data_IF_467539928668
#
_entry.id   IF_467539928668
#
_cell.length_a   1.000
_cell.length_b   1.000
_cell.length_c   1.000
_cell.angle_alpha   90.00
_cell.angle_beta   90.00
_cell.angle_gamma   90.00
#
_symmetry.space_group_name_H-M   'P 1'
#
loop_
_entity.id
_entity.type
_entity.pdbx_description
1 polymer ?
#
# COMPACT_ATOMS: atom_id res chain seq x y z
N UNK A 1 -29.69 46.05 -34.76
CA UNK A 1 -28.97 45.40 -34.61
C UNK A 1 -28.99 44.66 -33.32
N UNK A 2 -29.41 43.48 -33.00
CA UNK A 2 -29.22 43.04 -31.77
C UNK A 2 -28.27 41.92 -31.53
N UNK A 3 -27.47 41.88 -30.89
CA UNK A 3 -26.58 41.14 -30.01
C UNK A 3 -26.82 40.21 -29.47
N UNK A 4 -26.85 38.64 -29.60
CA UNK A 4 -27.07 37.58 -28.96
C UNK A 4 -26.09 37.29 -28.02
N UNK A 5 -26.55 37.44 -26.83
CA UNK A 5 -25.02 37.06 -25.61
C UNK A 5 -25.20 35.55 -25.54
N UNK A 6 -24.50 34.70 -25.84
CA UNK A 6 -24.70 33.10 -25.97
C UNK A 6 -24.20 32.71 -24.63
N UNK A 7 -25.14 32.82 -23.20
CA UNK A 7 -24.97 32.07 -22.02
C UNK A 7 -24.30 30.65 -22.11
N UNK A 8 -23.26 30.30 -21.92
CA UNK A 8 -22.92 28.63 -21.82
C UNK A 8 -23.34 28.69 -19.96
N UNK A 9 -24.04 27.60 -20.49
CA UNK A 9 -24.36 26.82 -19.11
C UNK A 9 -23.52 25.92 -19.11
N UNK A 10 -22.51 26.07 -18.23
CA UNK A 10 -21.95 24.58 -17.64
C UNK A 10 -23.02 24.02 -16.95
N UNK A 11 -22.95 22.54 -17.76
CA UNK A 11 -23.54 21.53 -16.64
C UNK A 11 -22.47 20.76 -15.38
N UNK A 12 -22.70 20.96 -14.25
CA UNK A 12 -22.29 20.82 -13.31
C UNK A 12 -22.98 19.45 -13.08
N UNK A 13 -22.36 17.94 -13.76
CA UNK A 13 -22.63 16.40 -13.32
C UNK A 13 -22.13 16.16 -12.12
N UNK A 14 -22.63 16.38 -11.74
CA UNK A 14 -22.84 15.88 -9.83
C UNK A 14 -22.74 14.13 -9.89
N UNK A 15 -21.40 13.75 -9.69
CA UNK A 15 -21.84 12.34 -10.19
C UNK A 15 -21.80 11.87 -8.06
N UNK A 16 -22.77 11.44 -7.90
CA UNK A 16 -23.08 10.87 -6.23
C UNK A 16 -23.25 9.16 -6.99
N UNK A 17 -22.25 8.10 -7.00
CA UNK A 17 -22.31 7.28 -6.97
C UNK A 17 -21.67 6.64 -5.81
N UNK A 18 -22.09 6.78 -4.78
CA UNK A 18 -22.21 6.16 -2.89
C UNK A 18 -22.13 4.79 -3.80
N UNK A 19 -21.42 4.25 -3.87
CA UNK A 19 -20.98 2.74 -3.90
C UNK A 19 -21.07 2.00 -2.65
N UNK A 20 -21.71 1.85 -1.71
CA UNK A 20 -21.52 1.16 -0.38
C UNK A 20 -21.44 -0.34 -0.75
N UNK A 21 -20.27 -0.78 -0.83
CA UNK A 21 -20.00 -2.38 -1.01
C UNK A 21 -20.31 -2.73 0.52
N UNK A 22 -21.34 -3.38 0.67
CA UNK A 22 -21.66 -4.00 1.86
C UNK A 22 -20.56 -5.15 1.59
N UNK A 23 -19.61 -5.20 2.34
CA UNK A 23 -19.02 -6.78 2.26
C UNK A 23 -19.68 -7.36 3.42
N UNK A 24 -20.31 -8.65 3.10
CA UNK A 24 -21.02 -9.38 4.05
C UNK A 24 -19.65 -9.99 5.04
N UNK A 25 -19.90 -10.20 6.37
CA UNK A 25 -19.19 -10.46 7.18
C UNK A 25 -20.01 -11.83 7.55
N UNK A 26 -19.65 -12.84 6.63
CA UNK A 26 -20.39 -14.36 6.67
C UNK A 26 -19.41 -14.63 8.28
N UNK A 27 -20.12 -14.12 9.26
CA UNK A 27 -19.70 -15.09 10.79
C UNK A 27 -20.06 -16.65 10.88
N UNK A 28 -19.25 -17.26 10.62
CA UNK A 28 -19.25 -19.20 10.33
C UNK A 28 -19.15 -19.05 12.20
N UNK A 29 -19.78 -19.32 13.05
CA UNK A 29 -19.83 -19.69 14.04
C UNK A 29 -18.98 -20.61 14.86
N UNK A 30 -17.92 -20.65 14.87
CA UNK A 30 -17.48 -22.70 15.83
C UNK A 30 -17.51 -22.36 17.06
N UNK A 31 -18.76 -23.10 17.62
CA UNK A 31 -18.25 -23.08 18.86
C UNK A 31 -17.56 -23.92 19.56
N UNK A 32 -16.17 -23.35 20.00
CA UNK A 32 -15.82 -23.85 21.24
C UNK A 32 -16.22 -24.20 22.61
N UNK A 33 -16.76 -25.53 22.96
CA UNK A 33 -16.78 -25.69 24.48
C UNK A 33 -15.59 -25.69 25.13
N UNK A 34 -15.67 -24.41 25.95
CA UNK A 34 -14.78 -24.25 27.30
C UNK A 34 -14.73 -25.44 28.19
N UNK A 35 -13.84 -26.45 28.58
CA UNK A 35 -13.59 -26.97 29.39
C UNK A 35 -12.30 -26.48 30.80
N UNK A 36 -13.37 -26.21 31.72
CA UNK A 36 -12.19 -25.17 33.03
C UNK A 36 -11.76 -26.83 33.69
N UNK A 37 -10.15 -26.54 34.00
CA UNK A 37 -9.42 -27.17 34.82
C UNK A 37 -8.41 -25.79 35.67
N UNK A 38 -9.30 -25.85 36.64
CA UNK A 38 -8.28 -25.38 37.57
C UNK A 38 -7.13 -26.33 38.42
N UNK A 39 -5.79 -25.89 38.50
CA UNK A 39 -5.76 -26.11 40.11
C UNK A 39 -3.84 -25.58 39.96
N UNK A 40 -3.68 -24.15 40.73
CA UNK A 40 -2.97 -24.30 41.75
C UNK A 40 -1.52 -25.00 42.30
N UNK A 41 -1.12 -23.77 42.53
CA UNK A 41 0.10 -23.67 43.76
C UNK A 41 1.40 -24.40 43.72
N UNK A 42 2.25 -23.72 43.60
CA UNK A 42 3.34 -23.08 44.47
C UNK A 42 4.69 -22.85 44.76
N UNK A 43 5.21 -22.07 45.05
CA UNK A 43 6.16 -21.73 45.96
C UNK A 43 7.96 -21.90 45.25
N UNK A 44 8.62 -20.37 45.54
CA UNK A 44 10.06 -20.18 45.84
C UNK A 44 11.29 -20.74 45.54
N UNK A 45 12.42 -20.21 45.21
CA UNK A 45 13.11 -19.70 46.21
C UNK A 45 14.75 -19.87 45.50
N UNK A 46 15.29 -18.28 45.80
CA UNK A 46 16.57 -17.95 45.74
C UNK A 46 17.60 -19.41 44.85
N UNK A 47 18.62 -18.46 44.39
CA UNK A 47 20.26 -18.63 44.76
C UNK A 47 20.80 -17.65 44.31
N UNK A 48 21.81 -17.12 44.78
CA UNK A 48 22.75 -16.01 44.02
C UNK A 48 24.02 -17.07 43.64
N UNK A 49 24.67 -16.92 42.83
CA UNK A 49 26.10 -17.00 43.08
C UNK A 49 27.55 -17.35 41.99
N UNK A 50 27.75 -16.65 41.00
CA UNK A 50 29.48 -15.97 41.12
C UNK A 50 30.15 -16.86 39.96
N UNK A 51 30.72 -16.14 39.51
CA UNK A 51 32.21 -15.93 39.42
C UNK A 51 32.92 -17.06 37.94
N UNK A 52 33.12 -16.41 36.67
CA UNK A 52 34.89 -16.37 36.24
C UNK A 52 35.14 -17.40 35.88
N UNK A 53 35.98 -16.65 34.66
CA UNK A 53 37.48 -16.81 33.46
C UNK A 53 37.10 -17.94 32.33
N UNK A 54 37.63 -17.61 31.33
CA UNK A 54 38.36 -18.15 30.51
C UNK A 54 38.03 -17.97 28.99
N UNK A 55 38.82 -16.84 28.45
CA UNK A 55 38.81 -16.71 26.98
C UNK A 55 38.85 -18.19 25.87
N UNK A 56 38.42 -18.07 24.88
CA UNK A 56 39.20 -18.61 24.19
C UNK A 56 38.48 -18.06 22.43
N UNK A 57 38.90 -17.45 21.77
CA UNK A 57 38.67 -16.41 20.33
C UNK A 57 38.11 -18.20 19.41
N UNK A 58 37.18 -18.10 18.85
CA UNK A 58 37.25 -18.77 17.34
C UNK A 58 35.60 -17.87 16.47
N UNK A 59 36.44 -17.55 15.44
CA UNK A 59 35.77 -16.46 14.67
C UNK A 59 34.95 -17.64 13.10
N UNK A 60 33.49 -17.45 13.64
CA UNK A 60 33.11 -17.79 12.79
C UNK A 60 32.00 -17.18 12.67
N UNK A 61 31.99 -16.14 11.10
CA UNK A 61 31.08 -15.61 10.37
C UNK A 61 29.89 -16.28 9.99
N UNK A 62 28.89 -15.51 10.96
CA UNK A 62 27.26 -16.15 10.82
C UNK A 62 26.77 -14.54 9.86
N UNK A 63 26.73 -14.57 8.53
CA UNK A 63 26.00 -13.55 8.09
C UNK A 63 24.29 -12.99 8.65
N UNK A 64 24.34 -12.00 9.19
CA UNK A 64 23.35 -11.14 9.71
C UNK A 64 22.69 -10.47 8.39
N UNK A 65 21.81 -11.39 8.05
CA UNK A 65 20.74 -10.33 6.64
C UNK A 65 20.49 -9.24 7.24
N UNK A 66 20.81 -8.09 7.12
CA UNK A 66 20.36 -7.01 7.42
C UNK A 66 18.83 -6.44 6.98
N UNK A 67 17.99 -6.62 7.41
CA UNK A 67 16.77 -6.11 7.12
C UNK A 67 16.71 -5.03 7.44
N UNK A 68 17.45 -4.08 7.85
CA UNK A 68 17.32 -2.70 8.07
C UNK A 68 17.49 -1.66 6.87
N UNK A 69 18.03 -1.95 5.81
CA UNK A 69 18.11 -1.05 4.80
C UNK A 69 16.94 -0.88 3.85
N UNK A 70 16.19 -1.87 3.48
CA UNK A 70 14.69 -1.66 3.12
C UNK A 70 13.84 -0.66 3.31
N UNK A 71 13.36 -0.23 4.49
CA UNK A 71 12.50 0.87 4.65
C UNK A 71 13.20 1.89 4.81
N UNK A 72 14.15 2.34 5.16
CA UNK A 72 14.78 3.45 4.67
C UNK A 72 14.59 4.20 3.32
N UNK A 73 14.95 2.95 2.17
CA UNK A 73 14.91 3.24 1.21
C UNK A 73 13.57 3.10 0.41
N UNK A 74 12.71 3.00 0.29
CA UNK A 74 11.15 2.66 0.56
C UNK A 74 10.54 4.13 1.33
N UNK A 75 10.85 4.83 2.25
CA UNK A 75 10.26 6.01 2.94
C UNK A 75 11.15 7.16 1.97
N UNK A 76 12.64 7.03 1.51
CA UNK A 76 12.47 7.98 0.57
C UNK A 76 12.17 8.01 -0.45
N UNK A 77 11.59 7.05 -1.32
CA UNK A 77 10.74 7.16 -2.84
C UNK A 77 9.60 7.33 -2.59
N UNK A 78 9.04 7.77 -1.25
CA UNK A 78 7.66 7.75 -1.33
C UNK A 78 7.18 9.41 -0.95
N UNK A 79 8.44 10.31 -0.85
CA UNK A 79 8.39 11.71 -0.78
C UNK A 79 8.52 12.39 -1.72
N UNK A 80 6.91 13.65 -1.85
CA UNK A 80 6.68 13.74 -3.35
C UNK A 80 7.07 15.33 -2.80
N UNK A 81 7.77 15.74 -1.96
CA UNK A 81 8.30 16.56 -1.69
C UNK A 81 6.74 17.58 -1.14
N UNK A 82 7.06 19.28 -1.18
CA UNK A 82 6.62 20.29 -0.68
C UNK A 82 5.27 20.09 -1.27
N UNK A 83 3.99 21.14 -0.67
CA UNK A 83 3.03 21.43 -0.72
C UNK A 83 3.08 22.00 -2.12
N UNK A 84 3.78 22.46 -3.34
CA UNK A 84 3.79 23.43 -4.12
C UNK A 84 2.48 22.91 -5.51
N UNK A 85 3.00 23.98 -6.45
CA UNK A 85 2.04 24.01 -7.12
C UNK A 85 2.11 22.87 -8.24
N UNK A 86 3.28 21.61 -7.99
CA UNK A 86 3.44 20.33 -9.05
C UNK A 86 3.03 19.25 -7.86
N UNK A 87 2.86 19.51 -6.48
CA UNK A 87 2.66 18.49 -5.36
C UNK A 87 1.78 17.43 -6.26
N UNK A 88 0.33 17.80 -6.70
CA UNK A 88 -0.80 17.09 -7.25
C UNK A 88 -0.16 16.16 -8.64
N UNK A 89 0.94 16.60 -9.31
CA UNK A 89 1.54 16.10 -10.52
C UNK A 89 2.04 15.09 -10.03
N UNK A 90 3.45 15.23 -9.10
CA UNK A 90 4.24 14.41 -8.39
C UNK A 90 3.09 12.95 -7.44
N UNK A 91 2.33 13.30 -7.16
CA UNK A 91 1.27 12.39 -6.28
C UNK A 91 0.77 11.60 -7.20
N UNK A 92 -0.60 11.86 -8.09
CA UNK A 92 -0.59 11.85 -9.34
C UNK A 92 0.23 10.53 -10.16
N UNK A 93 1.44 10.70 -10.59
CA UNK A 93 2.31 10.00 -11.13
C UNK A 93 2.81 9.22 -10.35
N UNK A 94 3.32 8.96 -8.92
CA UNK A 94 4.28 7.98 -8.04
C UNK A 94 2.78 7.14 -7.62
N UNK A 95 1.51 7.68 -7.29
CA UNK A 95 0.57 6.18 -7.20
C UNK A 95 -0.20 5.77 -8.71
N UNK A 96 0.03 6.08 -9.67
CA UNK A 96 -0.05 4.94 -10.90
C UNK A 96 1.09 4.95 -11.18
N UNK A 97 2.46 4.80 -10.58
CA UNK A 97 3.28 3.41 -10.97
C UNK A 97 2.96 2.90 -10.13
N UNK A 98 2.87 3.10 -8.57
CA UNK A 98 2.58 2.28 -7.38
C UNK A 98 1.51 0.99 -7.50
N UNK A 99 -0.04 2.07 -7.81
CA UNK A 99 -0.93 0.70 -9.04
C UNK A 99 -0.63 -0.16 -9.24
N UNK A 100 0.47 0.05 -10.79
CA UNK A 100 0.70 -0.85 -11.90
C UNK A 100 1.50 -1.76 -11.10
N UNK A 101 2.45 -1.84 -9.92
CA UNK A 101 2.74 -2.73 -8.98
C UNK A 101 1.89 -3.68 -7.94
N UNK A 102 0.64 -3.35 -7.18
CA UNK A 102 0.07 -4.16 -7.14
C UNK A 102 -0.99 -4.36 -7.95
N UNK A 103 -1.32 -4.25 -9.32
CA UNK A 103 -2.00 -4.89 -10.31
C UNK A 103 -1.58 -6.22 -10.88
N UNK A 104 0.00 -5.80 -10.77
CA UNK A 104 1.28 -7.23 -11.53
C UNK A 104 0.79 -8.60 -10.28
N UNK A 105 1.23 -7.52 -9.26
CA UNK A 105 1.38 -8.97 -8.02
C UNK A 105 -0.19 -9.42 -7.81
N UNK A 106 -1.34 -8.92 -7.81
CA UNK A 106 -2.67 -9.14 -7.65
C UNK A 106 -2.69 -9.96 -8.63
N UNK A 107 -2.45 -10.08 -9.97
CA UNK A 107 -2.59 -11.18 -11.14
C UNK A 107 -1.97 -11.95 -10.66
N UNK A 108 -0.69 -12.03 -10.66
CA UNK A 108 -0.30 -13.51 -10.21
C UNK A 108 -0.45 -13.86 -9.07
N UNK A 109 -1.08 -13.34 -8.44
CA UNK A 109 -1.89 -13.86 -6.92
C UNK A 109 -3.25 -14.80 -7.68
N UNK A 110 -4.21 -14.44 -8.79
CA UNK A 110 -5.23 -15.12 -9.63
C UNK A 110 -4.62 -16.14 -9.90
N UNK A 111 -3.25 -16.26 -10.76
CA UNK A 111 -3.22 -17.41 -11.07
C UNK A 111 -2.65 -18.59 -10.23
N UNK A 112 -1.85 -18.01 -9.41
CA UNK A 112 -0.84 -18.81 -8.49
C UNK A 112 -1.38 -19.15 -7.19
N UNK A 113 -2.92 -18.31 -6.74
CA UNK A 113 -3.13 -18.73 -5.30
C UNK A 113 -4.18 -20.00 -5.42
N UNK A 114 -4.11 -20.93 -4.90
CA UNK A 114 -5.39 -21.94 -4.54
C UNK A 114 -6.12 -21.44 -3.60
N UNK A 115 -6.48 -20.76 -2.67
CA UNK A 115 -7.32 -19.94 -1.88
C UNK A 115 -7.96 -18.63 -2.47
N UNK A 116 -9.33 -19.21 -2.46
CA UNK A 116 -10.53 -18.45 -3.09
C UNK A 116 -10.49 -17.19 -1.83
N UNK A 117 -10.68 -17.15 -1.12
CA UNK A 117 -9.97 -15.28 -0.39
C UNK A 117 -8.99 -14.88 -1.07
N UNK A 118 -7.85 -15.49 -1.52
CA UNK A 118 -6.68 -14.55 -1.57
C UNK A 118 -7.38 -14.25 -3.58
N UNK A 119 -7.62 -15.08 -4.22
CA UNK A 119 -8.46 -14.54 -5.73
C UNK A 119 -9.06 -13.47 -5.83
N UNK A 120 -10.01 -13.77 -4.74
CA UNK A 120 -11.07 -12.56 -4.46
C UNK A 120 -10.43 -11.37 -4.17
N UNK A 121 -9.45 -11.24 -2.99
CA UNK A 121 -9.08 -9.80 -2.58
C UNK A 121 -8.19 -9.47 -3.65
N UNK A 122 -7.27 -10.49 -4.90
CA UNK A 122 -6.51 -9.81 -5.98
C UNK A 122 -7.80 -9.20 -6.64
N UNK A 123 -8.57 -9.56 -7.35
CA UNK A 123 -9.42 -9.69 -7.58
C UNK A 123 -10.41 -8.43 -7.52
N UNK A 124 -10.76 -8.17 -6.31
CA UNK A 124 -11.32 -6.47 -6.06
C UNK A 124 -10.05 -5.58 -5.98
N UNK A 125 -8.44 -5.53 -5.72
CA UNK A 125 -7.32 -4.77 -5.69
C UNK A 125 -7.36 -4.43 -7.53
N UNK A 126 -7.34 -5.88 -8.10
CA UNK A 126 -7.61 -5.46 -9.38
C UNK A 126 -8.54 -3.96 -9.97
N UNK A 127 -9.52 -4.22 -9.64
CA UNK A 127 -10.48 -3.72 -10.12
C UNK A 127 -10.79 -1.86 -9.37
N UNK A 128 -10.43 -2.18 -8.33
CA UNK A 128 -10.53 -0.74 -7.50
C UNK A 128 -9.00 -0.07 -8.48
N UNK A 129 -8.05 -0.21 -7.99
CA UNK A 129 -6.84 0.74 -8.71
C UNK A 129 -7.29 0.43 -10.35
N UNK A 130 -8.05 -0.03 -10.87
CA UNK A 130 -7.57 -0.10 -12.43
C UNK A 130 -9.05 1.24 -13.20
N UNK A 131 -9.70 1.13 -11.53
CA UNK A 131 -11.00 2.29 -11.93
C UNK A 131 -9.96 3.72 -11.21
N UNK A 132 -9.15 3.84 -10.41
CA UNK A 132 -8.79 4.58 -9.88
C UNK A 132 -7.41 5.55 -11.03
N UNK A 133 -6.96 4.62 -11.43
CA UNK A 133 -5.86 4.23 -12.58
C UNK A 133 -6.45 5.56 -14.30
N UNK A 134 -7.58 4.79 -14.30
CA UNK A 134 -8.01 5.10 -15.32
C UNK A 134 -8.93 6.00 -15.54
N UNK A 135 -10.02 6.11 -14.51
CA UNK A 135 -10.96 7.09 -14.28
C UNK A 135 -10.73 8.17 -13.86
N UNK A 136 -9.63 7.94 -12.88
CA UNK A 136 -9.07 9.79 -12.43
C UNK A 136 -8.05 9.74 -12.10
N UNK A 137 -6.42 9.32 -11.91
CA UNK A 137 -5.29 9.25 -12.22
C UNK A 137 -4.78 10.07 -13.41
N UNK A 138 -5.38 9.33 -14.20
CA UNK A 138 -4.79 9.56 -15.91
C UNK A 138 -5.81 10.63 -16.34
N UNK A 139 -6.86 11.08 -16.20
CA UNK A 139 -8.13 12.05 -16.86
C UNK A 139 -7.37 13.18 -16.12
N UNK A 140 -7.31 13.21 -14.92
CA UNK A 140 -6.48 14.21 -14.08
C UNK A 140 -5.52 14.81 -14.63
N UNK A 141 -4.51 13.91 -14.62
CA UNK A 141 -3.08 14.55 -15.10
C UNK A 141 -2.88 14.79 -16.40
N UNK A 142 -3.91 14.20 -17.21
CA UNK A 142 -4.21 14.80 -18.86
C UNK A 142 -4.72 16.64 -18.73
N UNK A 143 -5.93 16.37 -17.80
CA UNK A 143 -6.95 18.09 -17.81
C UNK A 143 -5.94 19.05 -16.87
N UNK A 144 -4.99 18.61 -15.74
CA UNK A 144 -4.50 19.87 -15.16
C UNK A 144 -3.11 19.71 -15.38
N UNK A 145 -2.43 18.74 -16.00
CA UNK A 145 -0.86 19.32 -16.63
C UNK A 145 -0.82 18.89 -18.08
N UNK A 146 -1.67 19.60 -18.43
CA UNK A 146 -1.60 19.20 -20.33
C UNK A 146 -0.31 18.88 -20.93
N UNK A 147 0.84 20.22 -20.23
CA UNK A 147 2.04 20.49 -20.75
C UNK A 147 3.09 19.41 -20.43
N UNK A 148 2.44 18.73 -19.15
CA UNK A 148 3.51 17.93 -18.11
C UNK A 148 4.43 16.67 -19.04
N UNK A 149 5.62 16.75 -18.90
CA UNK A 149 6.08 15.15 -19.35
C UNK A 149 5.52 14.27 -19.43
N UNK A 150 5.55 13.58 -20.56
CA UNK A 150 4.97 12.32 -20.57
C UNK A 150 5.43 11.06 -19.82
N UNK A 151 6.80 11.37 -19.22
CA UNK A 151 7.29 10.31 -18.46
C UNK A 151 6.88 10.69 -16.84
N UNK A 152 6.70 9.99 -16.25
CA UNK A 152 6.61 10.20 -13.90
C UNK A 152 7.19 11.44 -13.89
N UNK A 153 7.10 11.88 -13.19
CA UNK A 153 8.18 13.13 -12.04
C UNK A 153 8.11 12.75 -11.14
N UNK A 154 9.20 13.37 -10.28
CA UNK A 154 9.43 12.96 -8.80
C UNK A 154 9.77 14.75 -8.62
N UNK A 155 10.06 15.17 -6.89
CA UNK A 155 10.39 16.35 -6.53
C UNK A 155 12.19 16.21 -6.80
N UNK A 156 12.39 16.75 -7.88
CA UNK A 156 14.00 17.09 -7.90
C UNK A 156 15.22 17.94 -6.64
N UNK A 157 14.24 18.93 -5.93
CA UNK A 157 14.46 20.43 -5.00
C UNK A 157 14.03 21.56 -5.38
N UNK A 158 14.03 22.49 -4.28
CA UNK A 158 13.46 23.55 -4.64
C UNK A 158 13.52 24.13 -5.79
N UNK A 159 14.72 24.27 -6.74
CA UNK A 159 14.96 25.33 -7.58
C UNK A 159 14.64 24.23 -9.12
N UNK A 160 14.32 22.40 -8.82
CA UNK A 160 13.43 21.65 -10.11
C UNK A 160 12.65 21.04 -8.83
N UNK A 161 11.18 22.13 -9.11
CA UNK A 161 10.27 21.19 -8.12
C UNK A 161 9.61 19.98 -8.83
N UNK A 162 9.97 19.88 -10.71
CA UNK A 162 9.47 18.65 -11.44
C UNK A 162 10.79 18.38 -11.87
N UNK A 163 10.89 17.09 -11.87
CA UNK A 163 12.06 15.95 -12.86
C UNK A 163 11.85 15.02 -13.20
N UNK A 164 11.97 14.62 -14.09
CA UNK A 164 11.94 12.86 -14.50
C UNK A 164 12.06 12.12 -13.78
N UNK A 165 11.14 11.20 -13.43
CA UNK A 165 12.13 10.12 -12.95
C UNK A 165 12.48 9.35 -13.48
N UNK A 166 13.76 8.41 -12.74
CA UNK A 166 14.90 7.70 -13.48
C UNK A 166 13.82 6.16 -13.30
N UNK A 167 14.39 5.26 -14.30
CA UNK A 167 14.21 4.15 -14.39
C UNK A 167 13.87 3.48 -12.93
N UNK A 168 15.02 3.89 -12.20
CA UNK A 168 15.75 3.31 -10.70
C UNK A 168 13.97 3.35 -10.04
N UNK A 169 14.31 4.82 -9.86
CA UNK A 169 12.56 5.44 -9.13
C UNK A 169 11.19 4.88 -9.49
N UNK A 170 10.72 4.89 -10.61
CA UNK A 170 9.85 4.17 -11.13
C UNK A 170 9.99 2.62 -10.62
N UNK A 171 11.00 1.98 -10.61
CA UNK A 171 10.66 0.59 -10.29
C UNK A 171 10.60 0.57 -8.65
N UNK A 172 11.00 1.19 -7.85
CA UNK A 172 11.22 1.38 -6.04
C UNK A 172 9.59 2.19 -6.22
N UNK A 173 9.37 2.84 -6.87
CA UNK A 173 7.21 3.27 -6.69
C UNK A 173 6.93 2.68 -6.84
N UNK A 174 6.91 1.58 -7.84
CA UNK A 174 6.45 0.41 -8.26
C UNK A 174 5.76 -0.81 -7.10
N UNK A 175 7.05 -1.03 -5.82
CA UNK A 175 7.33 -1.66 -5.45
C UNK A 175 6.92 -2.79 -5.60
N UNK A 176 6.90 -3.22 -6.72
CA UNK A 176 6.38 -4.60 -7.29
C UNK A 176 7.74 -5.58 -6.52
N UNK A 177 6.89 -6.67 -6.04
CA UNK A 177 8.27 -7.91 -5.79
C UNK A 177 7.98 -9.17 -6.53
N UNK A 178 9.09 -9.77 -6.61
CA UNK A 178 8.72 -10.92 -7.35
C UNK A 178 8.27 -12.24 -6.07
N UNK A 179 7.09 -12.67 -6.60
CA UNK A 179 6.26 -13.21 -5.01
C UNK A 179 6.57 -15.15 -5.47
N UNK A 180 7.73 -15.19 -6.40
CA UNK A 180 8.39 -17.09 -6.76
C UNK A 180 7.17 -17.92 -7.28
N UNK A 181 7.31 -18.69 -7.08
CA UNK A 181 6.58 -20.13 -7.50
C UNK A 181 5.39 -19.96 -6.91
N UNK A 182 4.30 -21.20 -7.18
CA UNK A 182 3.43 -21.35 -6.32
C UNK A 182 3.83 -22.47 -5.91
N UNK A 183 3.81 -22.04 -4.63
CA UNK A 183 4.26 -23.56 -4.18
C UNK A 183 3.39 -23.18 -2.56
N UNK A 184 3.22 -24.09 -1.45
CA UNK A 184 2.81 -23.47 -0.15
C UNK A 184 2.70 -22.62 0.31
N UNK A 185 3.71 -21.42 0.30
CA UNK A 185 3.84 -20.66 1.19
C UNK A 185 4.15 -19.41 -0.29
N UNK A 186 3.43 -19.34 -0.90
CA UNK A 186 2.92 -18.35 -1.90
C UNK A 186 1.74 -17.24 -1.80
N UNK A 187 0.96 -17.85 -0.99
CA UNK A 187 0.10 -16.76 -0.23
C UNK A 187 0.13 -15.67 0.70
N UNK A 188 1.12 -16.47 1.35
CA UNK A 188 2.18 -15.54 2.37
C UNK A 188 2.70 -14.69 1.73
N UNK A 189 3.81 -15.04 0.89
CA UNK A 189 4.85 -13.87 -0.13
C UNK A 189 3.84 -12.92 -0.54
N UNK A 190 3.02 -13.37 -1.07
CA UNK A 190 1.70 -12.29 -1.51
C UNK A 190 1.28 -11.53 -0.27
N UNK A 191 0.97 -12.02 0.38
CA UNK A 191 0.19 -10.99 1.59
C UNK A 191 1.51 -10.33 2.60
N UNK A 192 2.55 -10.31 2.17
CA UNK A 192 3.41 -10.07 2.75
C UNK A 192 4.13 -8.27 1.76
N UNK A 193 4.11 -9.34 0.49
CA UNK A 193 4.00 -7.75 -0.28
C UNK A 193 3.43 -6.65 -0.56
N UNK A 194 1.87 -7.11 -0.26
CA UNK A 194 0.84 -6.66 -0.57
C UNK A 194 0.49 -6.04 0.66
N UNK A 195 1.17 -6.14 1.68
CA UNK A 195 0.70 -5.29 3.05
C UNK A 195 2.04 -4.02 3.00
N UNK A 196 3.36 -4.36 2.71
CA UNK A 196 4.00 -3.84 2.63
C UNK A 196 4.09 -2.72 1.34
N UNK A 197 3.40 -3.42 0.29
CA UNK A 197 2.82 -2.67 -0.42
C UNK A 197 1.53 -0.92 -0.66
N UNK A 198 0.70 -2.06 0.18
CA UNK A 198 -0.38 -0.95 0.94
C UNK A 198 -0.16 0.30 1.70
N UNK A 199 0.61 -0.26 2.89
CA UNK A 199 1.09 0.74 3.66
C UNK A 199 2.22 1.90 3.19
N UNK A 200 2.68 1.59 1.78
CA UNK A 200 3.60 2.69 0.86
C UNK A 200 2.07 3.38 0.55
N UNK A 201 1.45 2.86 -0.29
CA UNK A 201 0.21 3.61 -0.80
C UNK A 201 -0.42 4.72 0.38
N UNK A 202 -0.67 4.08 1.49
CA UNK A 202 -1.31 4.85 2.75
C UNK A 202 -0.34 5.82 3.51
N UNK A 203 0.29 6.04 3.43
CA UNK A 203 1.52 7.05 3.64
C UNK A 203 1.50 8.07 2.47
N UNK A 204 1.42 7.69 1.43
CA UNK A 204 1.44 8.99 0.27
C UNK A 204 -0.02 9.11 0.16
N UNK A 205 -0.98 8.58 0.56
CA UNK A 205 -2.38 9.22 0.48
C UNK A 205 -2.54 10.42 1.79
N UNK A 206 -2.17 10.03 2.43
CA UNK A 206 -1.80 10.33 4.20
C UNK A 206 -1.26 11.93 3.72
N UNK A 207 -0.21 11.68 2.85
CA UNK A 207 0.62 13.36 2.82
C UNK A 207 -0.39 14.20 1.53
N UNK A 208 -0.77 13.20 0.50
CA UNK A 208 -1.87 13.89 0.09
C UNK A 208 -2.83 14.82 0.37
N UNK A 209 -3.69 13.73 1.13
CA UNK A 209 -4.68 14.59 2.56
C UNK A 209 -4.17 15.56 2.78
N UNK A 210 -3.17 16.22 3.50
CA UNK A 210 -2.82 17.17 3.49
C UNK A 210 -1.88 18.17 2.73
N UNK A 211 -1.03 17.80 2.09
CA UNK A 211 -1.12 18.62 1.06
C UNK A 211 -1.27 19.79 0.02
N UNK A 212 -2.58 18.26 -0.47
CA UNK A 212 -2.98 18.83 -1.98
C UNK A 212 -3.90 19.84 -1.43
N UNK A 213 -3.88 20.78 -2.64
CA UNK A 213 -5.29 22.10 -2.32
C UNK A 213 -6.44 21.79 -3.15
N UNK A 214 -6.58 20.04 -3.84
CA UNK A 214 -7.86 19.67 -4.79
C UNK A 214 -8.59 18.97 -3.74
N UNK A 215 -9.75 19.50 -3.55
CA UNK A 215 -10.81 18.17 -2.98
C UNK A 215 -10.70 16.87 -3.30
N UNK A 216 -10.89 17.19 -5.07
CA UNK A 216 -11.13 15.53 -5.46
C UNK A 216 -9.58 14.62 -4.98
N UNK A 217 -8.26 15.21 -5.20
CA UNK A 217 -7.27 14.58 -4.72
C UNK A 217 -7.35 13.90 -3.24
N UNK A 218 -7.81 15.27 -2.49
CA UNK A 218 -7.80 15.08 -1.12
C UNK A 218 -8.98 13.84 -0.80
N UNK A 219 -10.24 13.62 -1.35
CA UNK A 219 -11.17 12.54 -1.56
C UNK A 219 -10.52 11.25 -1.91
N UNK A 220 -10.34 11.49 -3.06
CA UNK A 220 -9.28 9.82 -2.82
C UNK A 220 -8.00 9.43 -2.61
N UNK A 221 -7.62 10.16 -1.89
CA UNK A 221 -6.19 10.51 -0.81
C UNK A 221 -7.22 9.38 0.28
N UNK A 222 -8.54 9.90 0.74
CA UNK A 222 -8.85 9.47 1.46
C UNK A 222 -9.74 8.20 1.44
N UNK A 223 -10.17 7.49 0.49
CA UNK A 223 -11.11 6.60 -0.10
C UNK A 223 -9.70 5.41 -0.28
N UNK A 224 -8.60 5.27 -0.87
CA UNK A 224 -7.37 4.83 -0.69
C UNK A 224 -6.67 4.04 0.61
N UNK A 225 -6.41 5.25 1.24
CA UNK A 225 -6.26 5.20 2.75
C UNK A 225 -7.05 4.46 3.45
N UNK A 226 -8.65 4.68 3.45
CA UNK A 226 -9.65 3.93 4.26
C UNK A 226 -9.52 2.28 3.60
N UNK A 227 -9.16 2.14 2.23
CA UNK A 227 -9.65 0.86 1.68
C UNK A 227 -8.98 -0.20 1.90
N UNK A 228 -7.12 0.21 1.74
CA UNK A 228 -6.13 -0.10 1.75
C UNK A 228 -5.89 -0.63 3.45
N UNK A 229 -6.35 -0.05 4.05
CA UNK A 229 -5.89 -0.02 5.57
C UNK A 229 -6.69 -1.14 6.11
N UNK A 230 -7.73 -1.39 5.32
CA UNK A 230 -8.85 -2.21 5.39
C UNK A 230 -8.29 -4.17 5.01
N UNK A 231 -8.10 -4.20 4.17
CA UNK A 231 -7.24 -4.95 3.47
C UNK A 231 -5.92 -5.29 3.45
N UNK A 232 -4.91 -4.48 4.26
CA UNK A 232 -4.17 -4.89 5.36
C UNK A 232 -4.42 -5.46 6.43
N UNK A 233 -5.74 -4.42 7.17
CA UNK A 233 -6.02 -5.85 8.78
C UNK A 233 -6.69 -6.84 8.20
N UNK A 234 -7.11 -7.32 7.15
CA UNK A 234 -7.41 -8.60 6.61
C UNK A 234 -6.09 -9.50 5.87
N UNK A 235 -5.52 -9.11 5.18
CA UNK A 235 -4.57 -9.85 5.24
C UNK A 235 -3.30 -10.36 6.25
N UNK A 236 -3.19 -8.94 7.62
CA UNK A 236 -2.58 -10.15 8.79
C UNK A 236 -3.38 -10.57 9.34
N UNK A 237 -4.89 -10.69 9.68
CA UNK A 237 -5.57 -11.73 9.97
C UNK A 237 -5.13 -13.08 9.31
N UNK A 238 -5.38 -13.15 8.03
CA UNK A 238 -5.15 -14.42 7.41
C UNK A 238 -3.95 -14.82 7.52
N UNK A 239 -2.69 -14.28 7.53
CA UNK A 239 -1.40 -14.52 7.88
C UNK A 239 -1.09 -15.49 9.17
N UNK A 240 -2.03 -14.86 10.36
CA UNK A 240 -2.20 -15.45 11.75
C UNK A 240 -2.97 -16.44 11.58
N UNK A 241 -4.07 -16.52 10.60
CA UNK A 241 -4.92 -17.53 10.80
C UNK A 241 -4.12 -19.16 10.01
N UNK A 242 -3.70 -18.22 9.45
CA UNK A 242 -3.15 -19.78 8.06
C UNK A 242 -1.51 -20.16 8.41
N UNK A 243 -0.84 -19.36 9.00
CA UNK A 243 0.78 -19.14 8.92
C UNK A 243 1.34 -19.49 10.15
N UNK A 244 0.34 -18.60 11.28
CA UNK A 244 0.51 -18.09 13.13
C UNK A 244 1.92 -17.59 12.78
N UNK A 245 1.60 -16.31 12.05
CA UNK A 245 2.77 -14.94 11.87
C UNK A 245 1.85 -13.96 12.14
#
# INVERSE_FOLDING_TARGET
MQTNSGKTKVLVLTLTAIATMTIGVLAANFGISAKNSQSSNNTNAHLKQDMQHGGGMMQHGGGMMQHGGGMMNHSMAMDLGPADAYYDLRFIDAMRLHHRGAIAMAKEAQLKSKRPEIKKLASDIIVAQNREENELLRKWRQQWYPQASKQPVAYGGKDKPVVPMTKQQQQSMSMMMDLGTADPKFDLRFMDAMIAHHEGAVMMAQDASQKSKRPEIKQLANEIATSQQKEIAQMKQWRKAWYNQ
#
